data_IF_523083381416
#
_entry.id   IF_523083381416
#
_cell.length_a   1.000
_cell.length_b   1.000
_cell.length_c   1.000
_cell.angle_alpha   90.00
_cell.angle_beta   90.00
_cell.angle_gamma   90.00
#
_symmetry.space_group_name_H-M   'P 1'
#
loop_
_entity.id
_entity.type
_entity.pdbx_description
1 polymer ?
#
# COMPACT_ATOMS: atom_id res chain seq x y z
N UNK A 1 8.56 54.12 -8.44
CA UNK A 1 8.77 53.96 -7.34
C UNK A 1 8.92 52.44 -7.36
N UNK A 2 10.23 52.12 -7.56
CA UNK A 2 10.80 50.39 -6.71
C UNK A 2 11.02 50.08 -5.34
N UNK A 3 10.71 48.99 -5.25
CA UNK A 3 10.65 48.26 -3.54
C UNK A 3 12.64 47.53 -4.07
N UNK A 4 13.25 47.56 -3.59
CA UNK A 4 14.59 47.67 -3.53
C UNK A 4 14.89 45.84 -2.53
N UNK A 5 15.83 45.49 -3.71
CA UNK A 5 16.27 43.57 -3.82
C UNK A 5 17.26 44.13 -2.09
N UNK A 6 16.73 42.77 -1.05
CA UNK A 6 17.82 42.45 0.12
C UNK A 6 18.96 41.88 -0.12
N UNK A 7 19.87 42.40 0.43
CA UNK A 7 20.85 41.31 0.12
C UNK A 7 21.60 40.06 1.54
N UNK A 8 22.03 39.52 0.52
CA UNK A 8 22.02 38.31 1.54
C UNK A 8 22.95 38.51 2.66
N UNK A 9 22.75 38.16 3.76
CA UNK A 9 23.41 38.22 5.06
C UNK A 9 24.70 37.04 5.03
N UNK A 10 26.07 37.46 5.43
CA UNK A 10 27.03 36.59 5.49
C UNK A 10 26.88 36.06 7.13
N UNK A 11 26.92 34.74 7.51
CA UNK A 11 26.70 33.98 8.66
C UNK A 11 28.36 34.66 9.32
N UNK A 12 28.54 35.07 10.58
CA UNK A 12 29.56 34.86 11.77
C UNK A 12 29.91 33.48 11.53
N UNK A 13 30.77 33.33 11.85
CA UNK A 13 32.06 32.06 12.59
C UNK A 13 31.77 32.06 13.74
N UNK A 14 30.55 31.42 14.65
CA UNK A 14 30.30 31.05 15.89
C UNK A 14 30.98 29.96 16.66
N UNK A 15 32.14 30.76 17.83
CA UNK A 15 32.84 29.43 18.57
C UNK A 15 31.93 28.47 19.32
N UNK A 16 31.94 27.15 18.40
CA UNK A 16 31.48 26.14 19.18
C UNK A 16 32.09 24.95 20.63
N UNK A 17 31.64 25.92 21.71
CA UNK A 17 31.92 25.56 22.56
C UNK A 17 31.70 23.98 22.95
N UNK A 18 32.66 22.90 22.37
CA UNK A 18 32.06 21.56 22.51
C UNK A 18 32.33 21.23 24.40
N UNK A 19 30.82 21.11 25.45
CA UNK A 19 31.10 21.05 26.65
C UNK A 19 30.71 19.26 26.13
N UNK A 20 31.35 18.30 26.81
CA UNK A 20 31.89 16.95 26.68
C UNK A 20 30.72 15.98 27.50
N UNK A 21 30.00 15.71 26.69
CA UNK A 21 29.10 14.77 27.88
C UNK A 21 28.00 13.84 26.52
N UNK A 22 28.83 12.70 26.42
CA UNK A 22 28.12 10.98 26.18
C UNK A 22 27.05 11.23 25.14
N UNK A 23 27.61 10.26 24.57
CA UNK A 23 26.80 9.17 23.26
C UNK A 23 25.78 9.60 22.96
N UNK A 24 25.58 9.89 21.64
CA UNK A 24 24.60 9.78 20.59
C UNK A 24 25.03 9.93 19.37
N UNK A 25 24.89 8.85 18.57
CA UNK A 25 25.53 8.73 16.63
C UNK A 25 24.50 9.62 16.04
N UNK A 26 24.39 11.14 15.57
CA UNK A 26 23.77 11.72 14.65
C UNK A 26 24.34 11.89 13.80
N UNK A 27 24.45 10.68 12.50
CA UNK A 27 24.62 10.70 11.33
C UNK A 27 24.18 11.71 10.17
N UNK A 28 24.54 12.65 10.24
CA UNK A 28 24.06 14.23 9.43
C UNK A 28 24.31 13.41 8.10
N UNK A 29 23.16 13.25 7.20
CA UNK A 29 23.32 13.25 5.68
C UNK A 29 23.57 14.12 4.99
N UNK A 30 24.78 14.33 4.27
CA UNK A 30 25.14 15.16 3.01
C UNK A 30 24.49 15.16 1.92
N UNK A 31 23.55 15.68 1.45
CA UNK A 31 23.22 16.64 0.39
C UNK A 31 24.17 15.97 -0.71
N UNK A 32 24.47 14.80 -1.45
CA UNK A 32 25.10 14.44 -2.51
C UNK A 32 24.94 15.23 -3.65
N UNK A 33 25.42 16.53 -3.41
CA UNK A 33 25.50 17.43 -5.12
C UNK A 33 26.49 17.11 -5.83
N UNK A 34 26.26 16.54 -6.98
CA UNK A 34 27.21 15.98 -8.16
C UNK A 34 27.59 17.37 -8.58
N UNK A 35 28.68 17.75 -8.36
CA UNK A 35 29.16 18.92 -9.04
C UNK A 35 29.94 17.85 -10.59
N UNK A 36 29.48 18.18 -11.53
CA UNK A 36 30.25 17.64 -12.73
C UNK A 36 31.21 18.66 -12.77
N UNK A 37 32.50 18.06 -13.00
CA UNK A 37 33.44 18.91 -13.64
C UNK A 37 34.25 20.43 -13.73
N UNK A 38 35.39 20.46 -11.98
CA UNK A 38 36.25 21.42 -11.54
C UNK A 38 36.79 20.94 -10.84
N UNK A 39 38.09 20.65 -11.13
CA UNK A 39 39.13 21.07 -10.10
C UNK A 39 38.90 21.37 -8.34
N UNK A 40 39.13 20.31 -8.01
CA UNK A 40 39.25 19.62 -6.33
C UNK A 40 39.97 20.97 -6.19
N UNK A 41 39.67 22.07 -5.68
CA UNK A 41 40.36 22.99 -4.75
C UNK A 41 40.14 22.26 -2.90
N UNK A 42 41.41 21.77 -2.69
CA UNK A 42 41.38 20.96 -1.10
C UNK A 42 40.99 22.45 -0.31
N UNK A 43 39.62 22.17 0.29
CA UNK A 43 39.73 23.43 1.93
C UNK A 43 40.95 23.01 2.56
N UNK A 44 41.76 23.43 2.76
CA UNK A 44 42.93 24.03 3.99
C UNK A 44 42.03 25.13 4.54
N UNK A 45 41.78 23.63 5.67
CA UNK A 45 41.43 23.96 7.14
C UNK A 45 42.75 24.90 8.30
N UNK A 46 43.61 25.49 7.93
CA UNK A 46 44.52 26.31 8.90
C UNK A 46 44.11 26.56 10.14
N UNK A 47 44.06 26.19 11.35
CA UNK A 47 44.23 26.04 12.27
C UNK A 47 45.70 26.37 12.94
N UNK A 48 45.61 27.46 12.97
CA UNK A 48 47.22 28.33 13.86
C UNK A 48 47.30 27.98 15.31
N UNK A 49 47.81 27.38 16.01
CA UNK A 49 48.26 27.22 17.32
C UNK A 49 49.84 26.77 17.46
N UNK A 50 50.83 27.71 18.01
CA UNK A 50 51.49 27.64 18.93
C UNK A 50 52.44 26.57 17.55
N UNK A 51 52.94 27.39 16.51
CA UNK A 51 54.20 27.41 16.15
C UNK A 51 55.27 26.07 15.64
N UNK A 52 54.57 24.69 15.74
CA UNK A 52 55.35 23.73 15.34
C UNK A 52 54.65 23.11 14.16
N UNK A 53 55.04 22.54 13.10
CA UNK A 53 54.40 22.32 11.75
C UNK A 53 55.03 20.81 11.92
N UNK A 54 54.03 20.33 12.14
CA UNK A 54 53.27 18.60 12.13
C UNK A 54 53.09 18.23 11.21
N UNK A 55 53.54 17.69 10.33
CA UNK A 55 53.23 17.23 8.40
C UNK A 55 52.81 15.92 8.93
N UNK A 56 51.54 15.29 9.66
CA UNK A 56 51.18 14.18 9.35
C UNK A 56 50.70 14.02 7.93
N UNK A 57 51.68 13.22 7.35
CA UNK A 57 51.21 12.88 5.71
C UNK A 57 50.68 11.49 6.01
N UNK A 58 49.50 11.31 6.15
CA UNK A 58 48.51 10.06 6.10
C UNK A 58 48.85 9.30 4.85
N UNK A 59 49.46 8.67 4.62
CA UNK A 59 49.53 7.40 3.46
C UNK A 59 48.28 6.54 3.60
N UNK A 60 47.27 6.75 3.14
CA UNK A 60 46.25 5.97 2.90
C UNK A 60 46.59 5.07 2.23
N UNK A 61 47.02 4.29 2.41
CA UNK A 61 47.03 2.69 1.70
C UNK A 61 45.86 2.33 1.62
N UNK A 62 44.95 2.70 0.14
CA UNK A 62 43.69 1.79 0.15
C UNK A 62 44.11 0.46 -0.54
N UNK A 63 44.09 -0.34 0.31
CA UNK A 63 43.93 -1.79 0.27
C UNK A 63 42.82 -1.99 -0.30
N UNK A 64 43.06 -2.08 -1.98
CA UNK A 64 41.94 -2.96 -2.76
C UNK A 64 41.74 -4.44 -2.19
N UNK A 65 40.66 -4.00 -1.63
CA UNK A 65 40.00 -5.71 -1.26
C UNK A 65 39.89 -6.59 -2.82
N UNK A 66 40.96 -7.64 -3.26
CA UNK A 66 40.14 -8.12 -4.29
C UNK A 66 38.80 -8.75 -3.80
N UNK A 67 37.96 -8.49 -5.17
CA UNK A 67 36.63 -9.01 -4.83
C UNK A 67 36.59 -10.61 -5.39
N UNK A 68 35.98 -11.18 -4.36
CA UNK A 68 36.31 -12.72 -4.32
C UNK A 68 34.59 -12.60 -5.16
N UNK A 69 35.11 -13.27 -6.48
CA UNK A 69 33.52 -13.65 -7.28
C UNK A 69 33.14 -15.04 -6.94
N UNK A 70 31.44 -14.57 -6.87
CA UNK A 70 30.68 -15.86 -6.25
C UNK A 70 31.01 -16.74 -7.38
N UNK A 71 31.06 -18.48 -6.65
CA UNK A 71 31.42 -19.63 -7.66
C UNK A 71 30.02 -19.91 -8.22
N UNK A 72 30.33 -20.43 -9.76
CA UNK A 72 29.09 -20.98 -10.20
C UNK A 72 28.67 -22.20 -9.91
N UNK A 73 29.05 -23.20 -8.77
CA UNK A 73 29.01 -23.87 -7.67
C UNK A 73 27.55 -23.43 -6.95
N UNK A 74 28.20 -22.42 -6.12
CA UNK A 74 27.50 -21.57 -5.25
C UNK A 74 26.42 -21.07 -5.93
N UNK A 75 25.96 -20.55 -7.13
CA UNK A 75 24.89 -20.80 -7.79
C UNK A 75 23.76 -21.56 -8.30
N UNK A 76 24.65 -22.59 -8.84
CA UNK A 76 23.76 -23.54 -8.71
C UNK A 76 22.96 -24.42 -7.34
N UNK A 77 23.42 -24.26 -6.50
CA UNK A 77 22.89 -24.55 -4.94
C UNK A 77 22.11 -23.74 -4.67
N UNK A 78 22.13 -22.13 -4.61
CA UNK A 78 21.36 -21.49 -4.26
C UNK A 78 19.90 -21.40 -5.20
N UNK A 79 19.75 -21.54 -6.58
CA UNK A 79 18.85 -21.64 -7.11
C UNK A 79 18.28 -23.02 -6.78
N UNK A 80 18.74 -23.79 -6.93
CA UNK A 80 17.91 -25.03 -6.00
C UNK A 80 17.43 -25.27 -4.77
N UNK A 81 17.99 -24.50 -4.00
CA UNK A 81 16.99 -24.28 -2.41
C UNK A 81 16.20 -23.57 -2.79
N UNK A 82 15.84 -22.48 -3.58
CA UNK A 82 14.83 -21.26 -4.11
C UNK A 82 13.82 -22.26 -4.48
N UNK A 83 14.32 -23.06 -5.61
CA UNK A 83 13.37 -23.83 -6.21
C UNK A 83 12.38 -24.39 -5.34
N UNK A 84 13.21 -25.33 -4.16
CA UNK A 84 12.41 -25.84 -3.64
C UNK A 84 10.97 -25.51 -2.61
N UNK A 85 11.40 -24.24 -2.23
CA UNK A 85 10.88 -23.18 -1.55
C UNK A 85 10.12 -22.72 -2.23
N UNK A 86 10.16 -22.46 -3.92
CA UNK A 86 8.95 -21.72 -4.08
C UNK A 86 7.81 -22.59 -4.85
N UNK A 87 8.45 -24.03 -4.73
CA UNK A 87 7.29 -25.06 -5.23
C UNK A 87 6.29 -25.33 -4.10
N UNK A 88 6.48 -24.86 -2.88
CA UNK A 88 5.58 -24.82 -1.58
C UNK A 88 5.10 -23.59 -1.09
N UNK A 89 5.39 -22.39 -1.44
CA UNK A 89 5.29 -21.31 -1.00
C UNK A 89 4.43 -20.34 -1.89
N UNK A 90 4.35 -20.85 -3.58
CA UNK A 90 3.44 -20.84 -4.57
C UNK A 90 2.26 -20.79 -3.95
N UNK A 91 1.40 -21.90 -4.18
CA UNK A 91 0.52 -22.76 -4.09
C UNK A 91 -0.24 -21.94 -2.70
N UNK A 92 0.34 -21.85 -1.18
CA UNK A 92 0.32 -21.30 0.19
C UNK A 92 -0.09 -19.94 -0.34
N UNK A 93 0.90 -18.62 -0.92
CA UNK A 93 0.12 -17.62 -1.19
C UNK A 93 -0.63 -17.32 -2.14
N UNK A 94 -0.63 -18.04 -3.17
CA UNK A 94 -2.24 -17.76 -3.58
C UNK A 94 -3.51 -18.39 -2.89
N UNK A 95 -3.74 -18.88 -2.31
CA UNK A 95 -4.83 -19.28 -1.30
C UNK A 95 -4.65 -18.10 -0.20
N UNK A 96 -3.79 -17.79 0.20
CA UNK A 96 -3.76 -16.36 1.20
C UNK A 96 -4.31 -15.36 0.44
N UNK A 97 -3.62 -15.09 -1.04
CA UNK A 97 -4.34 -14.09 -1.93
C UNK A 97 -5.85 -13.78 -2.12
N UNK A 98 -5.86 -14.70 -2.27
CA UNK A 98 -7.39 -15.31 -2.64
C UNK A 98 -8.72 -15.28 -1.29
N UNK A 99 -7.89 -15.80 -0.16
CA UNK A 99 -8.98 -15.90 1.04
C UNK A 99 -9.16 -14.21 1.47
N UNK A 100 -7.80 -13.41 1.53
CA UNK A 100 -7.71 -11.76 1.53
C UNK A 100 -8.73 -11.12 0.81
N UNK A 101 -8.48 -10.84 -0.96
CA UNK A 101 -9.38 -10.49 -1.90
C UNK A 101 -10.62 -10.81 -1.35
N UNK A 102 -11.23 -12.46 -1.25
CA UNK A 102 -12.73 -12.20 -0.76
C UNK A 102 -13.29 -11.98 0.68
N UNK A 103 -12.29 -11.77 1.45
CA UNK A 103 -12.81 -10.69 2.69
C UNK A 103 -12.48 -9.26 2.64
N UNK A 104 -11.97 -8.77 2.04
CA UNK A 104 -12.27 -7.88 1.02
C UNK A 104 -13.25 -7.14 0.74
N UNK A 105 -13.35 -8.21 -0.38
CA UNK A 105 -14.84 -7.51 -1.06
C UNK A 105 -16.00 -7.84 -0.45
N UNK A 106 -16.06 -8.99 0.15
CA UNK A 106 -17.29 -9.04 1.07
C UNK A 106 -17.71 -7.63 2.25
N UNK A 107 -16.48 -7.41 2.74
CA UNK A 107 -16.22 -6.34 3.59
C UNK A 107 -16.46 -4.90 2.86
N UNK A 108 -16.05 -4.29 1.51
CA UNK A 108 -16.98 -3.52 0.33
C UNK A 108 -18.60 -3.44 0.35
N UNK A 109 -18.68 -4.73 0.43
CA UNK A 109 -20.57 -4.57 -0.10
C UNK A 109 -20.96 -4.75 1.33
N UNK A 110 -20.27 -5.22 2.38
CA UNK A 110 -21.40 -5.14 3.95
C UNK A 110 -20.83 -3.80 4.34
N UNK A 111 -20.23 -2.92 4.14
CA UNK A 111 -20.15 -1.76 4.50
C UNK A 111 -21.41 -0.40 3.84
N UNK A 112 -21.93 -1.19 2.81
CA UNK A 112 -23.25 0.01 2.11
C UNK A 112 -24.48 -0.26 3.20
N UNK A 113 -24.56 -1.81 4.03
CA UNK A 113 -25.52 -1.63 4.76
C UNK A 113 -25.97 -0.32 5.82
N UNK A 114 -25.10 0.27 6.01
CA UNK A 114 -25.27 1.48 6.69
C UNK A 114 -26.44 2.35 6.48
N UNK A 115 -25.41 2.59 4.56
CA UNK A 115 -26.24 3.75 3.62
C UNK A 115 -27.44 3.24 3.48
N UNK A 116 -27.50 1.86 3.11
CA UNK A 116 -29.50 1.16 2.90
C UNK A 116 -30.30 1.06 3.94
N UNK A 117 -29.55 1.55 5.23
CA UNK A 117 -30.07 1.89 6.40
C UNK A 117 -31.31 2.86 6.15
N UNK A 118 -30.14 4.15 6.17
CA UNK A 118 -30.40 5.57 6.30
C UNK A 118 -31.38 5.56 4.78
N UNK A 119 -31.32 4.78 3.69
CA UNK A 119 -32.17 5.40 2.72
C UNK A 119 -33.67 4.51 2.71
N UNK A 120 -33.45 3.67 3.90
CA UNK A 120 -35.01 2.78 4.18
C UNK A 120 -35.40 3.96 5.42
N UNK A 121 -34.98 4.62 6.03
CA UNK A 121 -35.42 5.69 7.30
C UNK A 121 -35.74 6.80 6.72
N UNK A 122 -35.28 7.51 5.69
CA UNK A 122 -35.63 8.21 4.57
C UNK A 122 -36.87 8.15 3.70
N UNK A 123 -37.35 6.53 3.72
CA UNK A 123 -38.23 6.29 2.71
C UNK A 123 -37.73 6.50 0.83
N UNK A 124 -36.78 6.23 0.76
CA UNK A 124 -36.24 6.53 -0.48
C UNK A 124 -35.87 5.08 -0.96
N UNK A 125 -35.59 5.14 -2.53
CA UNK A 125 -35.09 3.56 -2.96
C UNK A 125 -34.16 3.61 -3.37
N UNK A 126 -33.24 2.83 -3.13
CA UNK A 126 -31.88 2.49 -2.41
C UNK A 126 -31.50 2.19 -4.18
N UNK A 127 -30.59 2.82 -4.23
CA UNK A 127 -29.77 2.85 -5.75
C UNK A 127 -28.21 2.83 -5.52
N UNK A 128 -27.45 2.15 -6.74
CA UNK A 128 -25.95 2.51 -6.42
C UNK A 128 -26.11 3.32 -7.79
N UNK A 129 -25.90 4.14 -8.63
CA UNK A 129 -26.11 5.02 -9.21
C UNK A 129 -25.26 6.62 -9.18
N UNK A 130 -24.63 6.84 -10.31
CA UNK A 130 -23.59 8.29 -10.55
C UNK A 130 -24.76 9.18 -10.48
N UNK A 131 -26.13 9.04 -10.55
CA UNK A 131 -26.86 10.41 -11.16
C UNK A 131 -28.47 9.96 -10.43
N UNK A 132 -28.43 9.66 -8.78
CA UNK A 132 -29.44 9.50 -8.33
C UNK A 132 -30.69 10.33 -8.76
N UNK A 133 -31.95 10.14 -8.54
CA UNK A 133 -33.07 11.06 -8.38
C UNK A 133 -33.13 11.54 -7.17
N UNK A 134 -34.11 12.81 -7.17
CA UNK A 134 -34.54 13.45 -5.76
C UNK A 134 -35.29 12.12 -4.98
N UNK A 135 -35.53 11.06 -5.35
CA UNK A 135 -36.78 10.14 -4.63
C UNK A 135 -35.99 8.75 -4.62
N UNK A 136 -34.69 9.05 -4.85
CA UNK A 136 -33.75 7.56 -4.83
C UNK A 136 -32.58 7.77 -4.05
N UNK A 137 -31.73 7.35 -3.20
CA UNK A 137 -30.44 7.44 -2.37
C UNK A 137 -29.47 6.93 -2.78
N UNK A 138 -28.44 7.19 -3.11
CA UNK A 138 -26.99 6.83 -3.44
C UNK A 138 -26.47 6.56 -2.32
N UNK A 139 -25.91 4.64 -2.20
CA UNK A 139 -25.33 4.13 -1.21
C UNK A 139 -23.91 4.37 -0.98
N UNK A 140 -23.36 5.47 -1.88
CA UNK A 140 -22.13 6.07 -1.92
C UNK A 140 -21.08 4.87 -1.96
N UNK A 141 -21.54 3.81 -3.17
CA UNK A 141 -20.43 2.60 -3.43
C UNK A 141 -19.07 3.04 -3.98
N UNK A 142 -17.89 2.99 -4.01
CA UNK A 142 -16.60 3.87 -5.00
C UNK A 142 -16.16 2.27 -5.65
N UNK A 143 -15.60 2.65 -6.60
CA UNK A 143 -15.33 1.26 -7.33
C UNK A 143 -14.49 0.77 -6.89
N UNK A 144 -14.46 -0.65 -6.76
CA UNK A 144 -13.79 -1.67 -6.67
C UNK A 144 -12.94 -2.63 -7.75
N UNK A 145 -11.51 -2.64 -7.41
CA UNK A 145 -10.35 -3.38 -8.30
C UNK A 145 -11.00 -4.70 -8.40
N UNK A 146 -11.54 -5.36 -7.46
CA UNK A 146 -11.70 -6.55 -6.87
C UNK A 146 -13.17 -7.18 -7.61
N UNK A 147 -14.37 -6.20 -7.69
CA UNK A 147 -15.46 -6.69 -8.42
C UNK A 147 -15.48 -6.30 -9.64
N UNK A 148 -16.48 -7.18 -10.50
CA UNK A 148 -16.87 -6.72 -11.89
C UNK A 148 -17.59 -5.98 -12.57
N UNK A 149 -17.59 -5.43 -13.52
CA UNK A 149 -18.16 -4.04 -13.64
C UNK A 149 -17.48 -3.00 -13.59
N UNK A 150 -18.05 -1.57 -13.50
CA UNK A 150 -17.58 -0.35 -13.65
C UNK A 150 -18.07 0.64 -12.92
N UNK A 151 -17.44 1.57 -11.89
CA UNK A 151 -17.91 2.45 -11.19
C UNK A 151 -19.00 1.80 -10.24
N UNK A 152 -20.20 2.33 -10.25
CA UNK A 152 -21.01 2.49 -8.99
C UNK A 152 -21.99 1.07 -9.19
N UNK A 153 -22.22 0.52 -10.87
CA UNK A 153 -22.38 -0.31 -11.40
C UNK A 153 -22.03 -1.87 -11.06
N UNK A 154 -20.78 -2.02 -10.25
CA UNK A 154 -20.79 -3.02 -9.79
C UNK A 154 -21.09 -3.46 -8.83
N UNK A 155 -21.92 -3.04 -8.32
CA UNK A 155 -23.21 -3.31 -7.16
C UNK A 155 -24.29 -3.09 -7.67
N UNK A 156 -24.99 -4.34 -7.90
CA UNK A 156 -26.28 -4.78 -8.29
C UNK A 156 -27.36 -4.61 -6.96
N UNK A 157 -28.27 -3.15 -7.18
CA UNK A 157 -29.36 -3.31 -5.99
C UNK A 157 -30.58 -3.62 -6.43
N UNK A 158 -31.15 -4.60 -5.61
CA UNK A 158 -32.60 -4.86 -5.97
C UNK A 158 -33.27 -4.54 -4.86
N UNK A 159 -34.00 -3.58 -4.63
CA UNK A 159 -34.95 -3.07 -3.40
C UNK A 159 -36.82 -3.32 -3.75
N UNK A 160 -37.08 -4.05 -3.03
CA UNK A 160 -38.58 -4.71 -3.50
C UNK A 160 -39.30 -3.64 -2.85
N UNK A 161 -38.75 -2.25 -2.29
CA UNK A 161 -39.70 -1.49 -1.40
C UNK A 161 -40.70 -2.11 0.05
N UNK A 162 -40.87 -3.30 -0.10
CA UNK A 162 -41.62 -4.03 1.35
C UNK A 162 -40.20 -4.12 2.42
N UNK A 163 -38.64 -3.23 2.26
CA UNK A 163 -37.88 -3.63 3.28
C UNK A 163 -37.04 -4.69 3.15
N UNK A 164 -37.11 -5.51 2.47
CA UNK A 164 -36.49 -6.24 1.74
C UNK A 164 -35.29 -5.69 0.77
N UNK A 165 -34.14 -5.96 0.68
CA UNK A 165 -32.91 -5.58 -0.13
C UNK A 165 -32.23 -5.93 -0.44
N UNK A 166 -31.72 -6.50 -1.58
CA UNK A 166 -30.36 -7.48 -1.89
C UNK A 166 -29.26 -6.44 -2.46
N UNK A 167 -28.37 -6.40 -2.57
CA UNK A 167 -26.86 -6.05 -3.01
C UNK A 167 -26.13 -7.67 -3.25
N UNK A 168 -26.13 -7.14 -4.98
CA UNK A 168 -25.07 -7.98 -5.31
C UNK A 168 -23.91 -7.25 -6.24
N UNK A 169 -23.01 -8.74 -5.52
CA UNK A 169 -21.69 -8.04 -6.49
C UNK A 169 -21.10 -9.23 -7.14
N UNK A 170 -20.06 -9.18 -8.19
CA UNK A 170 -19.86 -10.44 -8.60
C UNK A 170 -18.17 -10.31 -8.50
N UNK A 171 -17.25 -11.14 -8.11
CA UNK A 171 -16.04 -11.02 -8.24
C UNK A 171 -15.49 -11.16 -9.61
N UNK A 172 -14.81 -10.10 -9.88
CA UNK A 172 -14.38 -9.78 -11.34
C UNK A 172 -12.56 -8.97 -11.18
N UNK A 173 -11.97 -8.69 -12.54
CA UNK A 173 -11.12 -7.64 -12.58
C UNK A 173 -10.12 -8.51 -12.20
N UNK A 174 -8.94 -7.77 -10.96
CA UNK A 174 -7.93 -8.39 -10.24
C UNK A 174 -7.60 -9.42 -9.25
N UNK A 175 -9.13 -9.91 -9.23
CA UNK A 175 -9.32 -10.87 -8.42
C UNK A 175 -8.76 -12.56 -8.92
N UNK A 176 -8.49 -13.14 -8.64
CA UNK A 176 -7.71 -14.45 -8.83
C UNK A 176 -8.45 -15.36 -9.40
N UNK A 177 -7.72 -15.96 -10.42
CA UNK A 177 -8.66 -17.09 -11.12
C UNK A 177 -9.44 -18.13 -10.41
N UNK A 178 -8.99 -18.39 -9.20
CA UNK A 178 -9.44 -19.11 -8.12
C UNK A 178 -10.96 -18.91 -7.09
N UNK A 179 -11.21 -17.84 -7.52
CA UNK A 179 -12.58 -16.67 -7.16
C UNK A 179 -13.31 -15.76 -7.89
N UNK A 180 -12.68 -15.57 -9.28
CA UNK A 180 -13.28 -15.14 -10.27
C UNK A 180 -15.00 -16.01 -10.76
N UNK A 181 -15.81 -14.84 -11.01
CA UNK A 181 -16.98 -15.25 -11.10
C UNK A 181 -18.22 -15.24 -9.80
N UNK A 182 -17.21 -15.13 -8.54
CA UNK A 182 -17.92 -15.78 -7.37
C UNK A 182 -18.87 -14.82 -6.89
N UNK A 183 -20.33 -14.85 -6.78
CA UNK A 183 -21.38 -13.94 -6.45
C UNK A 183 -21.19 -13.64 -4.91
N UNK A 184 -21.24 -12.57 -4.62
CA UNK A 184 -21.35 -11.89 -3.04
C UNK A 184 -22.55 -11.40 -3.12
N UNK A 185 -24.14 -11.55 -2.36
CA UNK A 185 -25.47 -11.51 -1.91
C UNK A 185 -25.35 -10.56 -0.50
N UNK A 186 -25.23 -9.56 -0.69
CA UNK A 186 -25.90 -9.50 1.08
C UNK A 186 -27.31 -8.72 1.33
N UNK A 187 -28.02 -9.61 2.02
CA UNK A 187 -29.92 -9.55 1.82
C UNK A 187 -29.59 -8.95 2.87
N UNK A 188 -31.12 -7.67 3.35
CA UNK A 188 -31.86 -7.50 4.60
C UNK A 188 -32.77 -7.77 4.07
N UNK A 189 -33.97 -8.88 5.41
CA UNK A 189 -35.21 -9.21 5.55
C UNK A 189 -36.06 -8.05 6.29
N UNK A 190 -37.09 -7.94 5.88
CA UNK A 190 -38.21 -7.38 6.50
C UNK A 190 -38.16 -7.75 7.63
N UNK A 191 -37.70 -8.05 8.38
CA UNK A 191 -36.96 -8.25 10.53
C UNK A 191 -35.89 -7.18 10.71
N UNK A 192 -35.35 -6.61 9.42
CA UNK A 192 -34.12 -5.84 10.05
C UNK A 192 -32.74 -6.87 10.06
N UNK A 193 -32.93 -7.76 9.73
CA UNK A 193 -31.61 -8.81 9.77
C UNK A 193 -30.82 -9.10 8.61
N UNK A 194 -29.55 -8.35 8.34
CA UNK A 194 -28.68 -8.95 7.44
C UNK A 194 -28.19 -10.04 7.35
N UNK A 195 -27.97 -10.60 6.05
CA UNK A 195 -27.07 -11.88 5.66
C UNK A 195 -26.49 -11.73 4.40
N UNK A 196 -25.11 -12.46 4.38
CA UNK A 196 -24.14 -12.41 3.72
C UNK A 196 -24.17 -14.23 3.23
N UNK A 197 -24.10 -14.07 1.90
CA UNK A 197 -24.20 -15.85 1.19
C UNK A 197 -22.71 -15.61 -0.30
N UNK A 198 -22.18 -16.61 -0.80
CA UNK A 198 -21.61 -16.57 -1.95
C UNK A 198 -22.20 -17.56 -2.52
N UNK A 199 -22.21 -17.61 -3.42
CA UNK A 199 -22.71 -18.15 -4.53
C UNK A 199 -21.98 -18.60 -5.88
N UNK A 200 -21.87 -19.34 -6.73
CA UNK A 200 -21.83 -19.51 -7.81
C UNK A 200 -20.03 -19.38 -8.06
N UNK A 201 -19.78 -20.28 -7.26
CA UNK A 201 -18.24 -20.15 -7.07
C UNK A 201 -17.72 -21.07 -7.89
N UNK A 202 -16.38 -20.60 -8.58
CA UNK A 202 -15.57 -21.57 -9.47
C UNK A 202 -14.85 -23.23 -8.97
N UNK A 203 -14.93 -23.59 -10.34
CA UNK A 203 -14.24 -25.08 -9.61
C UNK A 203 -13.13 -25.10 -8.66
N UNK A 204 -12.41 -24.13 -9.07
CA UNK A 204 -10.81 -23.96 -7.90
C UNK A 204 -11.16 -23.46 -6.68
N UNK A 205 -12.54 -22.92 -6.36
CA UNK A 205 -12.85 -22.68 -4.93
C UNK A 205 -12.24 -23.49 -4.12
N UNK A 206 -11.60 -23.01 -2.83
CA UNK A 206 -11.71 -23.77 -1.69
C UNK A 206 -12.30 -23.46 -0.21
N UNK A 207 -13.27 -24.03 0.45
CA UNK A 207 -14.26 -23.71 1.48
C UNK A 207 -13.52 -23.09 2.24
N UNK A 208 -12.11 -22.57 2.58
CA UNK A 208 -11.19 -21.73 3.15
C UNK A 208 -11.24 -20.30 3.64
N UNK A 209 -12.07 -20.04 1.79
CA UNK A 209 -11.86 -19.04 1.01
C UNK A 209 -13.05 -18.06 1.70
N UNK A 210 -14.47 -18.54 1.87
CA UNK A 210 -15.12 -18.00 2.10
C UNK A 210 -14.97 -17.55 3.95
N UNK A 211 -15.04 -16.12 4.65
CA UNK A 211 -15.08 -15.71 5.72
C UNK A 211 -16.43 -16.33 6.55
N UNK A 212 -16.39 -16.24 8.02
CA UNK A 212 -17.39 -17.04 8.67
C UNK A 212 -18.74 -16.02 8.59
N UNK A 213 -18.21 -14.65 8.35
CA UNK A 213 -19.68 -14.08 8.45
C UNK A 213 -20.23 -14.10 7.08
N UNK A 214 -19.94 -14.72 5.90
CA UNK A 214 -20.64 -14.72 5.01
C UNK A 214 -20.32 -16.41 4.31
N UNK A 215 -20.81 -17.23 4.90
CA UNK A 215 -20.53 -18.61 4.10
C UNK A 215 -21.11 -18.85 2.85
N UNK A 216 -19.94 -19.63 1.99
CA UNK A 216 -20.49 -20.14 0.79
C UNK A 216 -21.83 -20.79 0.78
N UNK A 217 -23.18 -20.32 0.05
CA UNK A 217 -24.09 -21.42 -0.45
C UNK A 217 -24.32 -22.36 -1.06
#
# INVERSE_FOLDING_TARGET
>A
QMPGAAKPTIPRCQKVSHIAGRGERNTFEVPARVAKGGRLKGWHATCFEGGRRLAYTYHMEIFMKAQKGFTLIELMIVVAIIGILAAIAIPQYQDYTARTQVTRAVSEVSALKTAAESAILEGKEIVSSATPKDTQYDIGFTESTLLDGSGKSQIQVTDNQDGTVELVATLGKSSGSAIKGAVITVSRKNDGVWNCKITKTPTAWKPNYAPANCPKS
#
